data_IF_065318196020
#
_entry.id   IF_065318196020
#
_cell.length_a   1.000
_cell.length_b   1.000
_cell.length_c   1.000
_cell.angle_alpha   90.00
_cell.angle_beta   90.00
_cell.angle_gamma   90.00
#
_symmetry.space_group_name_H-M   'P 1'
#
loop_
_entity.id
_entity.type
_entity.pdbx_description
1 polymer ?
#
# COMPACT_ATOMS: atom_id res chain seq x y z
N UNK A 1 -16.82 3.68 -20.44
CA UNK A 1 -16.61 3.00 -19.02
C UNK A 1 -15.78 3.57 -17.68
N UNK A 2 -15.91 2.90 -16.67
CA UNK A 2 -15.54 3.87 -14.88
C UNK A 2 -14.40 3.41 -14.96
N UNK A 3 -13.43 4.71 -14.85
CA UNK A 3 -12.00 4.24 -14.51
C UNK A 3 -11.62 3.89 -13.41
N UNK A 4 -10.96 3.44 -13.02
CA UNK A 4 -10.07 2.93 -11.59
C UNK A 4 -8.92 3.37 -11.43
N UNK A 5 -8.59 3.69 -10.37
CA UNK A 5 -7.92 4.22 -9.67
C UNK A 5 -7.00 3.26 -9.43
N UNK A 6 -5.52 3.08 -9.62
CA UNK A 6 -4.89 2.07 -8.61
C UNK A 6 -3.50 2.46 -8.13
N UNK A 7 -3.24 1.87 -7.01
CA UNK A 7 -2.11 2.72 -5.60
C UNK A 7 -1.69 1.72 -5.73
N UNK A 8 -0.02 1.68 -6.64
CA UNK A 8 1.39 1.02 -6.04
C UNK A 8 1.77 1.47 -4.60
N UNK A 9 1.41 -0.44 -3.86
CA UNK A 9 2.72 0.09 -2.57
C UNK A 9 3.68 -0.24 -2.52
N UNK A 10 4.59 0.73 -2.43
CA UNK A 10 6.34 0.19 -2.27
C UNK A 10 7.46 0.45 -1.01
N UNK A 11 8.36 -0.54 -0.90
CA UNK A 11 9.34 -0.08 0.01
C UNK A 11 9.08 -0.43 1.28
N UNK A 12 9.58 0.01 2.48
CA UNK A 12 9.55 -0.17 3.67
C UNK A 12 8.67 0.09 4.42
N UNK A 13 7.50 0.67 3.80
CA UNK A 13 6.41 1.42 4.51
C UNK A 13 5.44 0.37 4.92
N UNK A 14 5.40 -0.57 4.65
CA UNK A 14 4.48 -1.95 5.24
C UNK A 14 5.16 -2.55 6.66
N UNK A 15 6.39 -2.05 7.14
CA UNK A 15 6.85 -2.66 8.38
C UNK A 15 6.70 -1.80 9.54
N UNK A 16 6.22 -0.78 9.41
CA UNK A 16 5.87 0.59 10.32
C UNK A 16 4.27 0.75 10.62
N UNK A 17 3.76 0.50 11.59
CA UNK A 17 2.31 0.61 11.71
C UNK A 17 1.89 2.11 12.21
N UNK A 18 2.62 2.88 12.34
CA UNK A 18 2.28 4.36 12.41
C UNK A 18 2.53 5.27 10.89
N UNK A 19 2.78 4.42 10.35
CA UNK A 19 3.28 4.99 8.64
C UNK A 19 2.40 4.31 8.33
N UNK A 20 1.70 3.28 8.26
CA UNK A 20 0.23 2.05 7.95
C UNK A 20 -0.85 3.24 8.19
N UNK A 21 -1.35 3.23 9.44
CA UNK A 21 -2.30 4.31 10.26
C UNK A 21 -2.39 5.68 9.20
N UNK A 22 -1.15 6.31 8.98
CA UNK A 22 -1.72 7.41 8.13
C UNK A 22 -1.99 7.17 6.76
N UNK A 23 -1.07 5.92 5.93
CA UNK A 23 -1.19 5.49 4.75
C UNK A 23 -3.47 5.66 5.05
N UNK A 24 -3.31 4.61 5.65
CA UNK A 24 -4.73 4.59 5.55
C UNK A 24 -5.92 5.28 5.28
N UNK A 25 -5.44 6.23 6.48
CA UNK A 25 -6.18 7.76 6.54
C UNK A 25 -6.70 8.33 5.02
N UNK A 26 -5.76 8.33 4.67
CA UNK A 26 -4.83 8.96 3.11
C UNK A 26 -5.85 8.48 2.09
N UNK A 27 -5.78 7.15 1.66
CA UNK A 27 -6.27 6.19 1.12
C UNK A 27 -7.69 6.42 1.20
N UNK A 28 -8.49 6.09 2.20
CA UNK A 28 -9.96 6.77 2.50
C UNK A 28 -10.66 8.11 2.26
N UNK A 29 -9.60 9.07 1.39
CA UNK A 29 -9.76 9.90 0.91
C UNK A 29 -9.92 9.83 -0.75
N UNK A 30 -9.43 8.97 -1.33
CA UNK A 30 -8.96 9.01 -2.87
C UNK A 30 -10.37 8.65 -3.54
N UNK A 31 -10.68 9.04 -4.78
CA UNK A 31 -11.89 9.06 -5.31
C UNK A 31 -11.77 7.03 -5.65
N UNK A 32 -12.89 6.86 -5.29
CA UNK A 32 -13.43 5.25 -5.68
C UNK A 32 -14.19 5.24 -7.46
N UNK A 33 -13.71 3.87 -8.42
CA UNK A 33 -12.87 2.33 -7.24
C UNK A 33 -11.74 3.07 -7.16
N UNK A 34 -10.69 2.22 -6.27
CA UNK A 34 -9.55 2.20 -5.75
C UNK A 34 -9.42 0.60 -5.86
N UNK A 35 -8.29 0.61 -6.34
CA UNK A 35 -6.92 -0.97 -6.33
C UNK A 35 -5.73 -0.44 -5.76
N UNK A 36 -5.61 -0.91 -4.33
CA UNK A 36 -4.51 -0.86 -3.83
C UNK A 36 -3.66 -2.98 -4.59
N UNK A 37 -2.28 -2.55 -4.59
CA UNK A 37 -1.19 -2.93 -5.17
C UNK A 37 0.00 -2.83 -4.55
N UNK A 38 0.21 -4.16 -3.24
CA UNK A 38 1.81 -3.97 -2.79
C UNK A 38 2.44 -5.19 -2.82
N UNK A 39 3.82 -4.89 -2.83
CA UNK A 39 4.75 -6.16 -2.35
C UNK A 39 5.09 -6.80 -1.36
N UNK A 40 5.76 -8.11 -1.39
CA UNK A 40 6.28 -8.64 -0.08
C UNK A 40 7.20 -7.48 0.86
N UNK A 41 7.86 -6.74 0.01
CA UNK A 41 8.37 -5.87 1.13
C UNK A 41 10.03 -6.57 1.79
N UNK A 42 10.21 -5.59 2.73
CA UNK A 42 11.26 -6.21 3.12
C UNK A 42 11.51 -7.93 4.07
N UNK A 43 10.55 -7.88 4.83
CA UNK A 43 9.89 -9.16 5.13
C UNK A 43 10.03 -10.39 4.07
N UNK A 44 9.92 -9.72 2.58
CA UNK A 44 10.21 -11.12 1.75
C UNK A 44 11.66 -11.33 1.14
N UNK A 45 12.61 -10.03 1.34
CA UNK A 45 13.62 -10.11 1.38
C UNK A 45 14.45 -11.09 2.80
N UNK A 46 13.56 -10.80 3.96
CA UNK A 46 14.26 -11.41 5.41
C UNK A 46 14.24 -12.94 5.24
N UNK A 47 12.74 -13.45 4.55
CA UNK A 47 12.61 -14.85 4.15
C UNK A 47 13.49 -15.47 3.72
N UNK A 48 13.89 -15.08 2.81
CA UNK A 48 14.63 -15.40 1.39
C UNK A 48 16.38 -15.42 1.87
N UNK A 49 16.91 -15.55 3.21
CA UNK A 49 18.16 -15.40 4.00
C UNK A 49 17.95 -16.87 4.78
#
# INVERSE_FOLDING_TARGET
MKSVHVLKIGGELLGDDDHIRVLARRIALLPQPLVIVHGGGRQTTELAQ
#
